data_IF_344144215423
#
_entry.id   IF_344144215423
#
_cell.length_a   1.000
_cell.length_b   1.000
_cell.length_c   1.000
_cell.angle_alpha   90.00
_cell.angle_beta   90.00
_cell.angle_gamma   90.00
#
_symmetry.space_group_name_H-M   'P 1'
#
loop_
_entity.id
_entity.type
_entity.pdbx_description
1 polymer ?
#
# COMPACT_ATOMS: atom_id res chain seq x y z
N UNK A 1 8.51 28.97 15.82
CA UNK A 1 9.76 29.11 16.51
C UNK A 1 10.52 28.28 15.34
N UNK A 2 11.74 28.60 15.07
CA UNK A 2 12.92 28.13 14.76
C UNK A 2 13.42 27.05 15.40
N UNK A 3 13.23 25.91 14.88
CA UNK A 3 14.09 24.67 15.47
C UNK A 3 15.77 24.94 15.06
N UNK A 4 16.68 25.06 16.03
CA UNK A 4 18.15 25.00 15.69
C UNK A 4 18.61 23.44 15.50
N UNK A 5 19.39 23.42 14.34
CA UNK A 5 20.05 22.19 14.40
C UNK A 5 21.22 21.94 16.20
N UNK A 6 21.90 23.81 16.27
CA UNK A 6 22.51 23.61 17.17
C UNK A 6 22.02 23.25 18.64
N UNK A 7 20.56 22.72 19.01
CA UNK A 7 20.34 21.89 20.19
C UNK A 7 19.90 20.96 20.18
N UNK A 8 20.80 20.47 19.63
CA UNK A 8 20.77 18.73 19.26
C UNK A 8 22.49 18.36 19.09
N UNK A 9 23.58 19.18 19.18
CA UNK A 9 24.31 19.32 19.33
C UNK A 9 25.55 17.69 19.84
N UNK A 10 24.32 17.42 20.99
CA UNK A 10 25.07 16.24 21.50
C UNK A 10 24.56 14.93 20.78
N UNK A 11 23.64 15.33 20.12
CA UNK A 11 23.46 13.69 19.46
C UNK A 11 24.42 13.39 17.60
N UNK A 12 24.77 14.76 17.34
CA UNK A 12 25.70 14.97 16.45
C UNK A 12 27.10 14.81 16.55
N UNK A 13 27.65 14.89 17.91
CA UNK A 13 28.68 14.22 17.69
C UNK A 13 29.88 13.30 17.40
N UNK A 14 28.87 11.78 17.07
CA UNK A 14 29.37 10.53 16.64
C UNK A 14 29.24 10.64 15.02
N UNK A 15 28.39 11.89 14.54
CA UNK A 15 28.63 11.81 13.05
C UNK A 15 30.07 12.24 12.73
N UNK A 16 30.10 11.47 11.01
CA UNK A 16 31.04 12.19 10.16
C UNK A 16 30.84 13.65 9.53
N UNK A 17 32.00 14.47 9.68
CA UNK A 17 31.75 15.66 8.97
C UNK A 17 30.50 15.65 7.59
N UNK A 18 30.93 15.00 6.48
CA UNK A 18 30.20 14.41 5.55
C UNK A 18 28.86 14.08 5.96
N UNK A 19 28.11 13.17 7.00
CA UNK A 19 26.90 13.39 6.99
C UNK A 19 26.32 14.62 7.92
N UNK A 20 26.93 15.19 8.88
CA UNK A 20 26.47 16.53 9.10
C UNK A 20 26.44 17.05 8.32
N UNK A 21 26.94 17.10 6.96
CA UNK A 21 26.59 18.29 6.21
C UNK A 21 25.31 17.79 5.18
N UNK A 22 25.38 16.35 4.85
CA UNK A 22 24.07 16.17 4.35
C UNK A 22 22.78 16.62 5.19
N UNK A 23 23.33 16.19 6.66
CA UNK A 23 22.00 16.39 7.89
C UNK A 23 21.58 18.25 7.29
N UNK A 24 22.56 18.99 7.83
CA UNK A 24 22.78 20.20 7.41
C UNK A 24 21.47 21.13 6.24
N UNK A 25 21.96 20.20 4.81
CA UNK A 25 21.53 20.06 4.12
C UNK A 25 19.93 20.06 4.17
N UNK A 26 19.50 18.95 4.90
CA UNK A 26 18.03 17.90 4.65
C UNK A 26 17.23 19.20 5.69
N UNK A 27 17.95 19.36 6.79
CA UNK A 27 17.70 19.84 8.10
C UNK A 27 16.48 20.50 7.69
N UNK A 28 15.85 21.64 6.61
CA UNK A 28 14.81 22.38 6.64
C UNK A 28 13.54 21.60 6.03
N UNK A 29 13.88 20.68 5.46
CA UNK A 29 12.86 19.87 5.16
C UNK A 29 12.17 18.83 5.82
N UNK A 30 13.43 18.24 6.72
CA UNK A 30 13.05 17.27 8.48
C UNK A 30 12.36 18.25 8.57
N UNK A 31 12.72 19.62 9.41
CA UNK A 31 11.83 20.16 10.50
C UNK A 31 10.54 20.79 9.97
N UNK A 32 10.36 20.80 8.77
CA UNK A 32 8.26 20.66 7.77
C UNK A 32 7.70 19.60 8.52
N UNK A 33 8.60 17.85 8.42
CA UNK A 33 7.57 16.84 8.49
C UNK A 33 7.68 16.80 10.05
N UNK A 34 8.45 16.80 10.61
CA UNK A 34 8.51 16.40 11.86
C UNK A 34 7.88 17.34 12.83
N UNK A 35 7.69 16.87 14.24
CA UNK A 35 7.15 16.95 15.25
C UNK A 35 8.95 17.13 16.65
N UNK A 36 8.65 17.96 17.20
CA UNK A 36 10.22 18.24 18.10
C UNK A 36 10.02 16.70 18.72
N UNK A 37 9.43 15.88 19.09
CA UNK A 37 9.48 14.72 19.43
C UNK A 37 10.06 13.69 18.42
N UNK A 38 9.74 13.77 16.65
CA UNK A 38 9.89 13.16 15.30
C UNK A 38 11.22 13.55 15.13
N UNK A 39 11.87 14.91 15.57
CA UNK A 39 13.17 15.36 15.05
C UNK A 39 14.04 14.19 15.91
N UNK A 40 13.80 14.53 17.24
CA UNK A 40 14.68 13.70 18.60
C UNK A 40 15.12 12.33 18.09
N UNK A 41 13.79 11.55 17.71
CA UNK A 41 13.60 10.16 17.17
C UNK A 41 14.24 9.70 15.90
N UNK A 42 14.18 11.01 15.03
CA UNK A 42 14.82 10.86 13.81
C UNK A 42 16.55 10.29 13.80
N UNK A 43 17.04 12.04 14.67
CA UNK A 43 18.33 11.99 15.42
C UNK A 43 19.31 11.42 16.06
N UNK A 44 18.24 10.66 16.76
CA UNK A 44 18.70 9.00 17.70
C UNK A 44 18.86 8.18 16.77
N UNK A 45 17.88 8.03 15.44
CA UNK A 45 18.10 6.94 14.70
C UNK A 45 19.17 7.10 13.80
N UNK A 46 19.39 8.17 13.67
CA UNK A 46 21.11 8.67 12.60
C UNK A 46 21.92 7.92 13.21
N UNK A 47 22.19 8.09 14.48
CA UNK A 47 23.44 8.12 15.82
C UNK A 47 23.26 6.96 15.86
N UNK A 48 22.02 5.84 15.96
CA UNK A 48 22.02 4.72 16.01
C UNK A 48 22.84 3.76 14.97
N UNK A 49 22.46 4.38 13.96
CA UNK A 49 22.84 3.56 12.19
C UNK A 49 23.95 3.78 12.49
N UNK A 50 24.92 4.82 12.62
CA UNK A 50 26.25 5.83 12.99
C UNK A 50 27.05 4.42 13.45
N UNK A 51 26.20 3.69 14.72
CA UNK A 51 26.86 3.32 15.43
C UNK A 51 26.78 1.88 15.02
N UNK A 52 26.38 1.25 13.86
CA UNK A 52 26.53 0.09 13.07
C UNK A 52 27.78 -0.28 12.92
N UNK A 53 28.74 1.11 12.32
CA UNK A 53 30.23 1.11 11.94
C UNK A 53 30.03 0.57 9.85
N UNK A 54 28.69 0.41 9.09
CA UNK A 54 28.70 0.22 8.62
C UNK A 54 29.05 0.92 7.03
N UNK A 55 29.58 2.40 7.53
CA UNK A 55 29.84 2.90 6.00
C UNK A 55 28.57 4.70 6.39
N UNK A 56 29.36 5.87 6.08
CA UNK A 56 28.71 7.23 5.84
C UNK A 56 27.16 7.04 4.91
N UNK A 57 27.14 6.37 3.91
CA UNK A 57 26.32 6.33 2.87
C UNK A 57 24.85 6.11 3.66
N UNK A 58 25.02 4.75 4.43
CA UNK A 58 24.06 4.23 5.07
C UNK A 58 23.11 5.59 5.90
N UNK A 59 23.78 5.84 6.61
CA UNK A 59 23.60 7.44 7.81
C UNK A 59 23.16 8.69 6.96
N UNK A 60 23.54 8.74 5.39
CA UNK A 60 22.94 9.39 4.38
C UNK A 60 21.68 8.80 4.01
N UNK A 61 21.96 7.55 3.54
CA UNK A 61 20.15 7.35 3.13
C UNK A 61 19.05 7.42 4.47
N UNK A 62 19.63 6.90 5.43
CA UNK A 62 18.99 7.32 6.66
C UNK A 62 17.87 9.05 6.45
N UNK A 63 19.10 10.00 6.65
CA UNK A 63 18.89 11.27 6.61
C UNK A 63 17.93 11.82 5.85
N UNK A 64 18.47 11.38 4.52
CA UNK A 64 18.08 11.76 2.98
C UNK A 64 16.32 11.36 3.36
N UNK A 65 15.97 10.29 3.29
CA UNK A 65 15.07 9.40 3.08
C UNK A 65 14.06 9.01 4.43
N UNK A 66 14.23 9.23 5.17
CA UNK A 66 13.51 9.14 6.26
C UNK A 66 12.31 10.17 6.53
N UNK A 67 12.78 11.62 6.24
CA UNK A 67 11.79 12.67 6.39
C UNK A 67 10.54 11.89 5.40
N UNK A 68 10.94 11.79 3.94
CA UNK A 68 9.73 11.16 3.24
C UNK A 68 8.94 10.17 3.84
N UNK A 69 9.59 9.20 4.66
CA UNK A 69 8.59 7.76 4.90
C UNK A 69 7.87 8.65 6.12
N UNK A 70 8.14 9.62 6.88
CA UNK A 70 7.51 10.25 7.82
C UNK A 70 6.38 11.38 7.33
N UNK A 71 6.28 11.70 6.23
CA UNK A 71 5.63 12.38 5.12
C UNK A 71 4.13 11.75 4.73
N UNK A 72 4.52 10.42 4.37
CA UNK A 72 3.86 9.29 3.48
C UNK A 72 2.68 8.46 4.51
N UNK A 73 3.40 8.09 5.63
CA UNK A 73 2.82 7.35 6.81
C UNK A 73 3.09 7.69 8.23
N UNK A 74 3.60 8.87 8.33
CA UNK A 74 3.53 9.57 9.70
C UNK A 74 4.61 9.23 10.64
N UNK A 75 5.27 9.72 11.61
CA UNK A 75 6.09 10.10 12.14
C UNK A 75 6.25 8.73 13.30
N UNK A 76 5.45 8.23 13.83
CA UNK A 76 5.69 7.18 14.84
C UNK A 76 6.77 5.79 14.45
N UNK A 77 6.63 5.30 12.94
CA UNK A 77 7.10 4.51 12.51
C UNK A 77 8.92 5.03 12.33
N UNK A 78 9.30 6.20 11.99
CA UNK A 78 11.12 6.20 12.47
C UNK A 78 10.96 4.93 13.43
N UNK A 79 10.48 4.96 14.26
CA UNK A 79 11.31 3.91 15.19
C UNK A 79 11.30 2.80 15.06
N UNK A 80 10.41 2.52 14.32
CA UNK A 80 10.58 1.16 13.72
C UNK A 80 11.44 0.69 12.68
N UNK A 81 11.23 1.34 11.66
CA UNK A 81 12.48 1.85 10.48
C UNK A 81 13.68 1.74 10.95
N UNK A 82 14.03 2.60 12.37
CA UNK A 82 15.75 2.44 13.07
C UNK A 82 15.64 1.29 13.42
N UNK A 83 14.76 0.45 14.52
CA UNK A 83 14.79 -1.04 14.85
C UNK A 83 15.02 -1.75 13.70
N UNK A 84 14.00 -1.97 12.52
CA UNK A 84 14.54 -2.68 11.86
C UNK A 84 15.41 -2.50 10.98
N UNK A 85 16.37 -1.55 10.85
CA UNK A 85 17.47 -1.43 10.15
C UNK A 85 18.62 -2.25 11.02
N UNK A 86 18.47 -1.87 12.28
CA UNK A 86 19.25 -2.28 13.24
C UNK A 86 19.05 -3.54 13.48
N UNK A 87 18.15 -4.50 13.37
CA UNK A 87 17.78 -6.14 13.28
C UNK A 87 18.48 -6.53 12.02
N UNK A 88 18.44 -6.26 11.15
CA UNK A 88 19.09 -6.64 10.03
C UNK A 88 20.18 -6.42 10.13
N UNK A 89 21.64 -5.60 10.85
CA UNK A 89 22.69 -5.46 11.04
C UNK A 89 23.53 -6.75 10.72
N UNK A 90 22.83 -7.74 11.73
CA UNK A 90 23.53 -9.16 12.26
C UNK A 90 23.14 -9.88 10.96
N UNK A 91 22.27 -9.76 10.13
CA UNK A 91 22.17 -10.76 9.25
C UNK A 91 22.15 -10.68 7.77
N UNK A 92 22.21 -8.94 7.36
CA UNK A 92 22.88 -8.66 6.07
C UNK A 92 23.85 -7.65 5.82
N UNK A 93 24.37 -7.27 4.77
CA UNK A 93 25.54 -6.64 4.61
C UNK A 93 24.57 -4.79 4.90
N UNK A 94 25.80 -3.89 4.91
CA UNK A 94 25.33 -2.52 5.18
C UNK A 94 24.70 -2.26 4.01
N UNK A 95 25.10 -2.51 2.29
CA UNK A 95 24.89 -2.23 1.52
C UNK A 95 22.77 -2.54 1.03
N UNK A 96 22.54 -3.77 1.95
CA UNK A 96 21.29 -4.72 1.88
C UNK A 96 20.49 -3.73 2.79
N UNK A 97 20.64 -2.74 3.70
CA UNK A 97 20.10 -2.15 4.50
C UNK A 97 20.01 -0.48 4.32
N UNK A 98 21.08 -0.44 3.29
CA UNK A 98 20.89 1.21 2.46
C UNK A 98 20.31 1.15 1.57
N UNK A 99 20.03 -0.09 0.63
CA UNK A 99 19.22 -0.14 -0.58
C UNK A 99 17.37 -0.20 0.57
N UNK A 100 17.32 -0.67 1.99
CA UNK A 100 16.45 -0.90 2.54
C UNK A 100 15.93 0.67 2.53
N UNK A 101 16.75 1.51 3.20
CA UNK A 101 15.96 2.73 3.65
C UNK A 101 16.21 3.44 2.46
N UNK A 102 16.94 3.46 1.12
CA UNK A 102 16.79 4.38 0.06
C UNK A 102 15.28 3.80 -0.76
N UNK A 103 14.94 2.61 -0.61
CA UNK A 103 13.36 1.79 -0.97
C UNK A 103 12.69 2.03 -0.13
N UNK A 104 12.42 2.99 1.03
CA UNK A 104 11.49 3.01 2.31
C UNK A 104 10.30 4.16 1.47
N UNK A 105 10.96 5.05 1.30
CA UNK A 105 9.66 5.94 0.37
C UNK A 105 9.11 5.37 -0.48
N UNK A 106 9.18 4.64 -1.54
CA UNK A 106 8.65 3.84 -2.38
C UNK A 106 7.77 2.92 -1.48
N UNK A 107 8.00 2.06 -0.69
CA UNK A 107 7.12 1.28 0.10
C UNK A 107 6.18 2.41 1.05
N UNK A 108 6.64 3.40 1.54
CA UNK A 108 5.79 3.97 2.83
C UNK A 108 4.80 5.12 1.46
N UNK A 109 4.89 5.61 0.37
CA UNK A 109 4.15 5.82 -0.28
C UNK A 109 2.98 5.06 -1.20
N UNK A 110 3.46 3.53 -1.60
CA UNK A 110 2.49 2.45 -2.19
C UNK A 110 1.66 1.88 -1.31
N UNK A 111 2.15 2.29 0.07
CA UNK A 111 1.29 1.60 1.31
C UNK A 111 0.17 2.70 1.76
N UNK A 112 0.44 4.18 2.45
CA UNK A 112 -0.11 4.71 2.50
C UNK A 112 -0.83 4.62 3.75
N UNK A 113 0.01 3.87 4.56
CA UNK A 113 -0.52 3.59 6.04
C UNK A 113 0.71 3.36 7.00
N UNK A 114 0.72 3.76 7.96
CA UNK A 114 1.78 3.16 9.03
C UNK A 114 1.77 1.94 9.71
N UNK A 115 0.64 1.15 9.48
CA UNK A 115 0.47 -0.33 9.97
C UNK A 115 1.14 -0.75 9.00
N UNK A 116 0.57 -0.91 7.37
CA UNK A 116 0.91 -1.79 6.70
C UNK A 116 2.87 -1.60 6.42
N UNK A 117 3.16 -0.29 6.38
CA UNK A 117 4.53 -0.05 6.66
C UNK A 117 5.03 -1.46 7.62
N UNK A 118 4.34 -0.72 8.75
CA UNK A 118 5.23 -1.88 9.83
C UNK A 118 5.21 -3.16 9.50
N UNK A 119 3.91 -4.08 8.73
CA UNK A 119 3.82 -4.99 8.29
C UNK A 119 5.07 -5.23 6.70
N UNK A 120 4.97 -4.30 6.40
CA UNK A 120 6.17 -4.64 5.44
C UNK A 120 7.55 -4.42 6.16
N UNK A 121 8.15 -3.92 6.84
CA UNK A 121 9.55 -4.27 7.61
C UNK A 121 9.39 -5.73 8.82
N UNK A 122 8.14 -5.75 8.69
CA UNK A 122 8.36 -7.21 9.63
C UNK A 122 8.14 -8.10 8.48
N UNK A 123 7.54 -8.59 7.36
CA UNK A 123 8.00 -9.58 5.78
C UNK A 123 9.16 -9.59 5.40
N UNK A 124 10.35 -8.12 5.50
CA UNK A 124 11.54 -8.07 5.18
C UNK A 124 12.66 -8.62 6.11
N UNK A 125 11.91 -8.34 7.06
CA UNK A 125 13.01 -9.31 7.95
C UNK A 125 13.01 -10.84 8.42
N UNK A 126 11.57 -10.64 8.04
CA UNK A 126 10.99 -12.69 7.41
C UNK A 126 11.70 -13.41 6.10
N UNK A 127 11.78 -12.33 5.08
CA UNK A 127 12.60 -12.70 4.28
C UNK A 127 13.74 -13.26 3.88
N UNK A 128 14.71 -12.00 4.66
CA UNK A 128 15.85 -12.10 4.74
C UNK A 128 16.32 -13.32 5.45
N UNK A 129 15.55 -14.07 6.75
CA UNK A 129 15.81 -15.33 7.59
C UNK A 129 15.89 -16.69 6.05
N UNK A 130 14.75 -16.36 5.08
CA UNK A 130 14.84 -17.69 4.36
C UNK A 130 15.36 -17.45 2.99
N UNK A 131 15.56 -16.11 2.43
CA UNK A 131 16.00 -16.13 1.04
C UNK A 131 17.04 -14.70 1.06
N UNK A 132 17.92 -14.29 1.94
CA UNK A 132 18.79 -13.73 2.52
C UNK A 132 19.59 -12.99 0.99
N UNK A 133 19.66 -13.80 -0.29
CA UNK A 133 20.31 -13.04 -1.52
C UNK A 133 19.35 -12.88 -2.29
N UNK A 134 17.80 -12.89 -2.12
CA UNK A 134 17.02 -12.96 -3.23
C UNK A 134 16.41 -11.04 -2.74
N UNK A 135 16.68 -10.91 -1.42
CA UNK A 135 16.20 -9.46 -0.96
C UNK A 135 17.14 -8.32 -1.62
N UNK A 136 18.25 -8.46 -1.81
CA UNK A 136 18.74 -7.12 -2.86
C UNK A 136 18.05 -6.98 -4.28
N UNK A 137 18.12 -8.32 -4.93
CA UNK A 137 17.40 -8.10 -5.93
C UNK A 137 16.08 -7.87 -6.28
N UNK A 138 15.23 -8.35 -5.24
CA UNK A 138 13.80 -7.64 -5.37
C UNK A 138 13.38 -6.97 -4.72
N UNK A 139 14.31 -5.65 -3.44
CA UNK A 139 14.42 -4.43 -3.62
C UNK A 139 14.42 -3.64 -5.22
N UNK A 140 15.89 -3.68 -5.55
CA UNK A 140 15.93 -3.34 -6.82
C UNK A 140 14.66 -3.71 -7.76
N UNK A 141 13.80 -4.19 -7.55
CA UNK A 141 12.59 -4.41 -8.43
C UNK A 141 10.96 -4.14 -7.81
N UNK A 142 11.98 -2.96 -6.53
CA UNK A 142 10.18 -2.76 -5.59
C UNK A 142 9.15 -1.90 -6.27
N UNK A 143 9.11 -0.58 -6.96
CA UNK A 143 8.49 0.15 -7.52
C UNK A 143 7.60 -1.05 -8.52
N UNK A 144 8.30 -1.46 -9.09
CA UNK A 144 7.61 -2.20 -10.28
C UNK A 144 6.67 -3.43 -9.91
N UNK A 145 7.44 -4.33 -8.37
CA UNK A 145 6.53 -4.99 -8.37
C UNK A 145 4.93 -4.23 -7.18
N UNK A 146 5.06 -3.47 -6.44
CA UNK A 146 4.05 -2.74 -5.80
C UNK A 146 3.30 -1.60 -6.79
N UNK A 147 3.61 -1.29 -7.78
CA UNK A 147 2.88 -1.31 -9.33
C UNK A 147 1.82 -2.28 -9.37
N UNK A 148 1.76 -3.19 -9.47
CA UNK A 148 1.25 -4.37 -9.61
C UNK A 148 0.44 -5.10 -8.14
N UNK A 149 1.34 -5.38 -7.31
CA UNK A 149 1.14 -6.20 -6.12
C UNK A 149 0.85 -5.30 -4.88
N UNK A 150 -0.58 -5.37 -4.16
CA UNK A 150 -0.63 -5.03 -2.82
C UNK A 150 0.12 -5.84 -1.63
N UNK A 151 0.74 -5.66 -0.87
CA UNK A 151 1.41 -5.81 0.74
C UNK A 151 1.73 -7.66 0.63
N UNK A 152 0.48 -8.46 0.68
CA UNK A 152 -0.28 -9.51 0.62
C UNK A 152 0.45 -10.21 -0.63
N UNK A 153 -0.09 -9.94 -1.61
CA UNK A 153 0.56 -10.03 -2.76
C UNK A 153 2.05 -9.97 -3.00
N UNK A 154 2.53 -9.09 -2.63
CA UNK A 154 4.77 -9.19 -2.92
C UNK A 154 5.13 -10.26 -1.63
N UNK A 155 3.99 -10.36 -0.38
CA UNK A 155 4.63 -11.27 0.54
C UNK A 155 4.15 -12.82 0.02
N UNK A 156 3.37 -13.22 -0.54
CA UNK A 156 2.75 -14.16 -1.08
C UNK A 156 4.07 -14.71 -2.57
N UNK A 157 4.33 -13.63 -2.99
CA UNK A 157 5.14 -14.22 -4.92
C UNK A 157 6.49 -14.06 -3.56
N UNK A 158 6.86 -13.54 -2.99
CA UNK A 158 8.09 -13.64 -2.64
C UNK A 158 8.53 -14.95 -1.52
N UNK A 159 7.42 -15.10 -0.40
CA UNK A 159 8.03 -16.50 0.02
C UNK A 159 7.40 -17.62 -0.63
N UNK A 160 6.77 -17.65 -1.73
CA UNK A 160 6.68 -18.51 -2.63
C UNK A 160 7.97 -18.96 -3.41
N UNK A 161 8.47 -18.19 -3.88
CA UNK A 161 9.92 -17.46 -4.59
C UNK A 161 11.33 -18.20 -3.95
N UNK A 162 10.76 -18.07 -2.41
CA UNK A 162 11.97 -18.57 -1.11
C UNK A 162 12.07 -19.87 -1.37
N UNK A 163 10.18 -20.64 -1.29
CA UNK A 163 10.54 -22.01 -0.91
C UNK A 163 10.83 -22.55 -2.34
N UNK A 164 10.10 -22.60 -3.29
CA UNK A 164 10.46 -23.02 -4.13
C UNK A 164 12.23 -23.20 -4.50
N UNK A 165 12.67 -21.65 -4.45
CA UNK A 165 14.39 -22.00 -5.17
C UNK A 165 15.12 -22.02 -4.03
N UNK A 166 14.64 -22.99 -2.68
CA UNK A 166 15.49 -22.75 -1.80
C UNK A 166 16.93 -23.30 -1.39
N UNK A 167 17.35 -24.39 -2.52
CA UNK A 167 18.05 -25.23 -2.65
C UNK A 167 18.85 -24.67 -3.85
N UNK A 168 18.46 -23.25 -4.71
CA UNK A 168 18.72 -23.16 -6.09
C UNK A 168 19.35 -21.70 -6.05
N UNK A 169 20.40 -21.32 -5.24
CA UNK A 169 20.68 -19.76 -5.50
C UNK A 169 20.75 -19.03 -6.70
N UNK A 170 21.07 -19.45 -7.53
CA UNK A 170 21.50 -19.10 -9.19
C UNK A 170 19.59 -18.49 -9.22
N UNK A 171 18.84 -19.49 -9.37
CA UNK A 171 17.21 -19.50 -9.81
C UNK A 171 16.55 -18.88 -8.94
N UNK A 172 17.26 -18.36 -7.15
CA UNK A 172 16.46 -17.80 -6.35
C UNK A 172 16.70 -16.16 -6.75
N UNK A 173 18.13 -15.92 -7.17
CA UNK A 173 18.75 -14.80 -7.63
C UNK A 173 17.44 -14.33 -8.80
N UNK A 174 17.53 -14.93 -10.01
CA UNK A 174 16.40 -14.91 -11.05
C UNK A 174 15.27 -14.49 -10.92
N UNK A 175 14.53 -15.15 -10.20
CA UNK A 175 13.22 -15.04 -9.68
C UNK A 175 13.14 -13.49 -8.73
N UNK A 176 13.92 -13.47 -8.09
CA UNK A 176 13.62 -11.97 -7.53
C UNK A 176 14.02 -11.14 -7.80
N UNK A 177 15.09 -11.00 -8.83
CA UNK A 177 14.99 -10.34 -10.48
C UNK A 177 14.38 -9.75 -11.07
N UNK A 178 13.12 -10.41 -11.26
CA UNK A 178 11.70 -10.64 -12.73
C UNK A 178 12.32 -10.66 -13.56
N UNK A 179 13.81 -12.03 -13.76
CA UNK A 179 14.44 -12.46 -14.77
C UNK A 179 13.93 -13.96 -15.26
N UNK A 180 13.24 -14.71 -14.16
CA UNK A 180 12.74 -15.85 -14.54
C UNK A 180 11.29 -16.02 -15.11
N UNK A 181 11.14 -17.22 -15.86
CA UNK A 181 9.35 -17.07 -16.15
C UNK A 181 8.64 -17.56 -15.09
N UNK A 182 8.51 -18.35 -14.15
CA UNK A 182 8.22 -18.28 -12.68
C UNK A 182 7.56 -17.19 -11.91
N UNK A 183 8.75 -16.65 -11.82
CA UNK A 183 8.55 -14.95 -11.67
C UNK A 183 7.72 -14.25 -12.28
N UNK A 184 7.67 -13.84 -13.13
CA UNK A 184 6.72 -13.48 -14.43
C UNK A 184 5.06 -14.07 -13.91
N UNK A 185 5.15 -15.51 -14.19
CA UNK A 185 4.10 -15.62 -13.98
C UNK A 185 3.44 -16.01 -12.85
N UNK A 186 4.37 -15.90 -11.67
CA UNK A 186 3.86 -16.00 -10.08
C UNK A 186 3.28 -14.52 -9.85
N UNK A 187 3.84 -13.39 -10.30
CA UNK A 187 3.79 -11.79 -10.26
C UNK A 187 1.90 -11.74 -11.15
N UNK A 188 1.79 -12.19 -12.30
CA UNK A 188 0.58 -12.04 -12.74
C UNK A 188 -0.17 -12.93 -12.03
N UNK A 189 0.00 -13.77 -11.33
CA UNK A 189 -1.01 -14.69 -10.14
C UNK A 189 -1.48 -13.92 -9.46
N UNK A 190 -0.38 -13.23 -8.75
CA UNK A 190 -0.48 -12.52 -7.41
C UNK A 190 -0.96 -10.92 -7.50
N UNK A 191 -1.37 -10.42 -9.24
CA UNK A 191 -1.51 -9.10 -9.32
C UNK A 191 -2.93 -9.23 -8.92
N UNK A 192 -3.21 -8.19 -8.26
CA UNK A 192 -4.56 -7.15 -8.60
C UNK A 192 -5.08 -6.74 -9.12
N UNK A 193 -6.46 -6.13 -9.67
CA UNK A 193 -6.91 -5.43 -10.04
C UNK A 193 -6.69 -4.12 -10.02
N UNK A 194 -7.80 -2.78 -10.00
CA UNK A 194 -7.42 -1.61 -9.25
C UNK A 194 -6.42 -1.14 -8.25
N UNK A 195 -5.54 -0.96 -8.08
CA UNK A 195 -4.89 -0.42 -6.96
C UNK A 195 -5.37 0.57 -6.09
N UNK A 196 -5.98 0.85 -4.80
CA UNK A 196 -6.39 1.96 -4.32
C UNK A 196 -5.62 2.98 -4.16
N UNK A 197 -4.42 3.16 -4.46
CA UNK A 197 -3.27 3.86 -4.42
C UNK A 197 -2.98 4.99 -5.59
N UNK A 198 -3.71 3.87 -6.87
CA UNK A 198 -3.78 4.48 -8.21
C UNK A 198 -4.41 5.54 -8.53
N UNK A 199 -6.24 5.08 -7.28
CA UNK A 199 -7.23 5.58 -7.85
C UNK A 199 -8.11 6.64 -6.92
N UNK A 200 -7.21 6.84 -5.65
CA UNK A 200 -7.82 7.68 -4.71
C UNK A 200 -7.76 9.07 -4.96
N UNK A 201 -6.52 9.69 -5.37
CA UNK A 201 -7.52 10.91 -6.09
C UNK A 201 -8.71 11.16 -6.65
N UNK A 202 -8.85 10.35 -7.94
CA UNK A 202 -10.02 10.51 -8.71
C UNK A 202 -11.16 10.31 -7.96
N UNK A 203 -11.25 9.29 -6.61
CA UNK A 203 -12.21 8.99 -5.86
C UNK A 203 -12.34 9.77 -5.28
N UNK A 204 -11.28 10.70 -4.20
CA UNK A 204 -11.37 11.94 -3.68
C UNK A 204 -12.33 13.11 -4.46
N UNK A 205 -11.92 13.31 -5.72
CA UNK A 205 -12.53 14.36 -6.49
C UNK A 205 -14.19 13.99 -6.91
N UNK A 206 -14.36 12.51 -6.74
CA UNK A 206 -15.55 12.25 -7.07
C UNK A 206 -16.38 12.82 -6.38
N UNK A 207 -15.85 12.13 -4.76
CA UNK A 207 -16.46 12.03 -3.49
C UNK A 207 -16.43 13.59 -3.08
N UNK A 208 -15.95 14.50 -3.44
CA UNK A 208 -16.13 16.16 -2.94
C UNK A 208 -16.94 16.55 -4.25
N UNK A 209 -17.27 16.01 -5.57
CA UNK A 209 -18.11 16.46 -6.08
C UNK A 209 -19.64 16.01 -6.12
N UNK A 210 -19.54 14.85 -5.57
CA UNK A 210 -21.20 14.44 -4.46
C UNK A 210 -21.40 15.42 -3.39
N UNK A 211 -20.58 15.50 -2.52
CA UNK A 211 -20.67 15.33 -0.79
C UNK A 211 -20.47 16.81 -0.65
N UNK A 212 -19.94 17.76 -1.79
CA UNK A 212 -18.73 19.07 -1.32
C UNK A 212 -17.86 18.88 -0.05
N UNK A 213 -16.91 18.02 0.57
CA UNK A 213 -16.20 17.84 1.74
C UNK A 213 -15.59 16.69 1.13
N UNK A 214 -14.53 16.60 1.69
CA UNK A 214 -13.23 15.27 1.72
C UNK A 214 -13.72 14.23 3.20
N UNK A 215 -13.11 13.42 2.19
CA UNK A 215 -12.70 12.58 2.79
C UNK A 215 -11.68 11.57 3.25
N UNK A 216 -10.92 11.30 3.81
CA UNK A 216 -9.75 10.66 4.37
C UNK A 216 -9.70 9.23 3.96
N UNK A 217 -8.76 8.22 3.02
CA UNK A 217 -9.01 7.19 2.30
C UNK A 217 -7.58 6.51 2.71
N UNK A 218 -7.94 5.27 3.77
CA UNK A 218 -6.56 4.18 3.52
C UNK A 218 -6.96 2.65 2.83
N UNK A 219 -6.18 2.12 2.87
CA UNK A 219 -5.91 0.65 2.85
C UNK A 219 -6.83 -0.35 3.98
N UNK A 220 -7.58 -0.89 3.76
CA UNK A 220 -7.58 -2.07 4.56
C UNK A 220 -6.46 -2.54 5.21
N UNK A 221 -6.13 -2.90 6.23
CA UNK A 221 -5.14 -3.60 7.32
C UNK A 221 -5.73 -5.48 7.08
N UNK A 222 -6.74 -5.67 6.80
CA UNK A 222 -7.02 -6.29 6.94
C UNK A 222 -6.77 -7.91 6.38
N UNK A 223 -6.82 -8.70 7.11
CA UNK A 223 -5.99 -10.59 6.88
C UNK A 223 -5.42 -10.66 5.60
N UNK A 224 -3.70 -10.32 5.52
CA UNK A 224 -3.25 -10.32 4.49
C UNK A 224 -2.87 -12.09 3.74
N UNK A 225 -3.36 -13.02 4.58
CA UNK A 225 -2.93 -14.21 4.29
C UNK A 225 -4.50 -15.26 3.49
N UNK A 226 -5.41 -14.52 4.01
CA UNK A 226 -6.20 -15.01 2.75
C UNK A 226 -7.40 -13.89 2.11
N UNK A 227 -7.23 -14.35 0.55
CA UNK A 227 -7.70 -13.43 -0.34
C UNK A 227 -8.97 -12.61 0.05
N UNK A 228 -9.70 -13.17 0.77
CA UNK A 228 -11.07 -12.63 1.39
C UNK A 228 -11.29 -11.35 2.44
N UNK A 229 -10.12 -10.97 2.79
CA UNK A 229 -10.01 -9.56 3.82
C UNK A 229 -10.12 -8.51 3.72
N UNK A 230 -11.23 -8.18 2.53
CA UNK A 230 -11.12 -6.68 1.88
C UNK A 230 -12.84 -6.34 2.42
N UNK A 231 -13.33 -6.32 3.58
CA UNK A 231 -14.25 -5.33 3.57
C UNK A 231 -14.00 -4.21 4.04
N UNK A 232 -14.66 -3.05 3.35
CA UNK A 232 -14.38 -1.66 3.99
C UNK A 232 -15.61 -1.29 4.90
N UNK A 233 -14.68 -0.45 6.00
CA UNK A 233 -15.16 -0.09 7.15
C UNK A 233 -14.70 1.28 7.18
N UNK A 234 -15.43 1.77 8.51
CA UNK A 234 -15.10 2.88 8.72
C UNK A 234 -15.14 3.26 10.31
N UNK A 235 -13.35 4.34 10.32
CA UNK A 235 -13.11 4.18 11.97
C UNK A 235 -12.38 5.70 12.08
N UNK A 236 -12.38 6.68 12.81
CA UNK A 236 -12.40 7.58 13.13
C UNK A 236 -12.66 8.65 12.06
N UNK A 237 -13.81 8.70 11.52
CA UNK A 237 -14.10 9.64 10.10
C UNK A 237 -13.37 9.24 8.79
N UNK A 238 -12.43 8.02 9.13
CA UNK A 238 -11.48 7.81 8.00
C UNK A 238 -11.93 6.08 6.96
N UNK A 239 -12.20 6.62 6.04
CA UNK A 239 -12.46 5.49 4.93
C UNK A 239 -11.99 4.15 4.89
N UNK A 240 -11.76 3.00 5.27
CA UNK A 240 -11.10 2.26 5.22
C UNK A 240 -11.37 1.20 4.13
N UNK A 241 -10.45 1.34 2.96
CA UNK A 241 -11.12 0.77 1.51
C UNK A 241 -10.35 -0.74 1.07
N UNK A 242 -10.73 -1.87 0.48
CA UNK A 242 -9.56 -2.34 0.19
C UNK A 242 -8.72 -2.17 -0.56
N UNK A 243 -7.86 -2.64 -0.61
CA UNK A 243 -6.38 -2.24 -1.25
C UNK A 243 -6.04 -2.36 -2.97
N UNK A 244 -6.94 -3.45 -3.08
CA UNK A 244 -7.45 -3.51 -4.41
C UNK A 244 -8.72 -3.70 -4.66
N UNK A 245 -9.08 -3.45 -6.04
CA UNK A 245 -10.42 -4.45 -6.70
C UNK A 245 -10.21 -4.98 -7.91
N UNK A 246 -10.45 -6.42 -7.93
CA UNK A 246 -10.69 -7.32 -8.93
C UNK A 246 -11.64 -6.47 -9.97
N UNK A 247 -11.79 -6.45 -11.96
CA UNK A 247 -13.03 -6.61 -11.94
C UNK A 247 -13.52 -7.13 -11.80
N UNK A 248 -15.00 -7.39 -11.76
CA UNK A 248 -16.71 -7.54 -11.04
C UNK A 248 -16.94 -7.74 -12.83
N UNK A 249 -17.15 -9.46 -13.21
CA UNK A 249 -17.85 -10.16 -14.02
C UNK A 249 -18.85 -10.44 -13.40
N UNK A 250 -20.46 -9.71 -14.42
CA UNK A 250 -21.54 -10.30 -14.56
C UNK A 250 -21.66 -11.52 -14.81
N UNK A 251 -22.11 -12.41 -14.28
CA UNK A 251 -22.65 -13.98 -14.73
C UNK A 251 -24.20 -13.62 -15.50
N UNK A 252 -23.30 -14.19 -16.88
CA UNK A 252 -24.34 -13.75 -17.98
C UNK A 252 -25.41 -14.91 -17.52
N UNK A 253 -26.88 -13.89 -17.92
CA UNK A 253 -28.11 -14.77 -17.92
C UNK A 253 -28.20 -16.05 -18.47
N UNK A 254 -27.15 -16.93 -19.06
CA UNK A 254 -27.79 -18.06 -19.44
C UNK A 254 -27.32 -19.50 -19.76
N UNK A 255 -27.89 -19.66 -18.58
CA UNK A 255 -27.67 -20.96 -17.28
C UNK A 255 -28.85 -22.24 -17.57
N UNK A 256 -29.65 -22.24 -18.67
CA UNK A 256 -31.04 -22.99 -18.58
C UNK A 256 -31.46 -22.87 -20.04
N UNK A 257 -31.10 -24.19 -20.54
CA UNK A 257 -31.71 -25.35 -21.36
C UNK A 257 -32.27 -24.46 -22.80
N UNK A 258 -31.64 -25.08 -24.14
CA UNK A 258 -32.65 -25.30 -25.25
C UNK A 258 -32.29 -24.65 -26.53
N UNK A 259 -31.84 -25.55 -27.19
CA UNK A 259 -32.13 -25.36 -28.56
C UNK A 259 -32.17 -23.79 -29.65
N UNK A 260 -31.46 -23.65 -30.63
CA UNK A 260 -31.95 -23.80 -32.61
C UNK A 260 -30.88 -22.22 -32.63
N UNK A 261 -30.40 -23.09 -33.83
CA UNK A 261 -29.92 -22.31 -35.24
C UNK A 261 -29.20 -20.98 -35.41
N UNK A 262 -28.85 -20.50 -36.10
CA UNK A 262 -28.33 -18.90 -35.95
C UNK A 262 -28.33 -18.43 -37.03
N UNK A 263 -28.29 -17.01 -37.20
CA UNK A 263 -27.95 -16.32 -38.22
C UNK A 263 -27.65 -15.16 -38.30
N UNK A 264 -26.59 -14.72 -38.83
CA UNK A 264 -25.97 -13.33 -39.68
C UNK A 264 -25.87 -12.30 -38.92
N UNK A 265 -24.53 -11.17 -39.19
CA UNK A 265 -24.78 -10.29 -38.51
C UNK A 265 -24.95 -8.81 -39.41
N UNK A 266 -25.37 -7.96 -39.06
CA UNK A 266 -25.74 -6.44 -39.94
C UNK A 266 -24.95 -5.52 -39.37
N UNK A 267 -24.10 -4.46 -39.27
CA UNK A 267 -23.16 -3.29 -38.70
C UNK A 267 -24.03 -2.05 -39.25
N UNK A 268 -24.62 -1.25 -38.05
CA UNK A 268 -25.26 -0.12 -38.29
C UNK A 268 -24.64 1.52 -37.33
N UNK A 269 -23.90 1.97 -38.28
CA UNK A 269 -22.80 3.18 -37.67
C UNK A 269 -24.02 4.65 -37.10
N UNK A 270 -24.01 5.07 -36.16
CA UNK A 270 -24.55 6.49 -36.00
C UNK A 270 -23.95 6.46 -34.68
N UNK A 271 -23.24 8.25 -35.03
CA UNK A 271 -22.30 8.99 -33.96
C UNK A 271 -23.01 9.01 -32.20
N UNK A 272 -22.12 8.42 -31.40
CA UNK A 272 -22.60 8.47 -29.89
C UNK A 272 -22.75 9.31 -29.32
N UNK A 273 -23.61 9.87 -28.66
CA UNK A 273 -24.24 10.98 -27.31
C UNK A 273 -22.97 10.65 -26.22
N UNK A 274 -22.66 11.38 -25.24
CA UNK A 274 -22.29 11.00 -23.87
C UNK A 274 -22.73 10.17 -22.75
N UNK A 275 -23.87 10.18 -23.35
CA UNK A 275 -24.79 9.72 -22.51
C UNK A 275 -25.55 8.21 -22.84
N UNK A 276 -25.16 7.66 -23.74
CA UNK A 276 -25.43 6.79 -24.05
C UNK A 276 -24.94 5.39 -23.48
N UNK A 277 -25.44 4.07 -22.67
CA UNK A 277 -24.44 2.94 -22.41
C UNK A 277 -23.90 2.35 -23.55
N UNK A 278 -23.34 1.64 -23.63
CA UNK A 278 -22.04 1.20 -24.15
C UNK A 278 -23.00 0.17 -24.97
N UNK A 279 -23.05 -0.37 -25.98
CA UNK A 279 -23.19 -1.45 -27.14
C UNK A 279 -23.20 -2.65 -26.63
N UNK A 280 -23.60 -3.59 -26.59
CA UNK A 280 -24.06 -4.99 -25.47
C UNK A 280 -23.40 -5.91 -26.63
N UNK A 281 -22.00 -6.30 -25.89
CA UNK A 281 -21.12 -6.61 -26.55
C UNK A 281 -19.60 -6.31 -25.66
N UNK A 282 -19.57 -5.58 -24.98
CA UNK A 282 -18.34 -5.01 -24.15
C UNK A 282 -18.89 -4.84 -22.61
N UNK A 283 -20.28 -5.64 -22.21
CA UNK A 283 -21.30 -5.22 -21.44
C UNK A 283 -21.48 -5.93 -20.06
N UNK A 284 -20.54 -6.54 -19.95
CA UNK A 284 -20.73 -8.01 -18.46
C UNK A 284 -19.42 -7.37 -17.26
N UNK A 285 -18.93 -6.27 -17.34
CA UNK A 285 -17.78 -6.22 -16.55
C UNK A 285 -18.08 -4.78 -15.84
N UNK A 286 -17.95 -4.93 -14.81
CA UNK A 286 -18.43 -3.88 -13.75
C UNK A 286 -16.56 -3.40 -13.67
N UNK A 287 -15.60 -2.03 -13.80
CA UNK A 287 -14.62 -1.96 -13.55
C UNK A 287 -14.28 -1.99 -11.74
N UNK A 288 -12.64 -2.27 -11.65
CA UNK A 288 -12.75 -2.39 -10.01
C UNK A 288 -12.73 -0.77 -9.75
N UNK A 289 -12.48 0.12 -10.75
CA UNK A 289 -12.71 1.77 -10.50
C UNK A 289 -13.75 2.11 -9.71
N UNK A 290 -15.25 1.57 -10.43
CA UNK A 290 -16.54 1.75 -10.31
C UNK A 290 -16.91 1.24 -9.17
N UNK A 291 -16.16 -0.26 -8.79
CA UNK A 291 -16.32 -0.39 -7.09
C UNK A 291 -16.03 0.40 -6.25
N UNK A 292 -14.53 0.79 -6.22
CA UNK A 292 -14.31 1.70 -5.33
C UNK A 292 -15.19 3.44 -5.53
N UNK A 293 -15.59 3.91 -6.75
CA UNK A 293 -17.04 4.52 -6.62
C UNK A 293 -18.04 4.21 -5.87
N UNK A 294 -18.96 3.18 -5.84
CA UNK A 294 -19.85 2.32 -4.99
C UNK A 294 -19.15 2.45 -3.77
N UNK A 295 -18.48 1.80 -3.63
CA UNK A 295 -18.08 1.56 -2.05
C UNK A 295 -17.65 2.67 -0.92
N UNK A 296 -17.12 3.68 -1.89
CA UNK A 296 -16.68 5.03 -1.41
C UNK A 296 -17.83 5.83 -1.07
N UNK A 297 -18.70 5.80 -1.97
CA UNK A 297 -19.86 6.55 -2.12
C UNK A 297 -20.75 6.46 -1.13
N UNK A 298 -20.93 4.77 -1.00
CA UNK A 298 -21.20 4.19 0.19
C UNK A 298 -21.45 4.20 2.00
N UNK A 299 -19.58 4.27 1.94
CA UNK A 299 -18.92 4.45 3.06
C UNK A 299 -19.07 6.18 3.75
N UNK A 300 -19.02 7.02 2.88
CA UNK A 300 -19.38 8.63 3.14
C UNK A 300 -20.55 8.97 2.99
N UNK A 301 -21.85 8.35 2.69
CA UNK A 301 -23.09 8.61 3.35
C UNK A 301 -23.73 7.78 4.58
N UNK A 302 -22.71 7.13 4.98
CA UNK A 302 -22.84 6.35 6.75
C UNK A 302 -21.94 7.89 7.26
N UNK A 303 -20.96 8.24 6.73
CA UNK A 303 -20.26 9.63 7.73
C UNK A 303 -21.24 11.05 7.56
N UNK A 304 -21.96 10.79 6.36
CA UNK A 304 -22.44 12.19 6.41
C UNK A 304 -24.03 12.03 7.08
N UNK A 305 -24.77 10.86 6.65
CA UNK A 305 -26.04 11.10 6.80
C UNK A 305 -26.22 10.42 8.18
N UNK A 306 -25.65 9.60 8.62
CA UNK A 306 -25.43 8.98 10.24
C UNK A 306 -25.34 10.08 11.22
N UNK A 307 -26.24 10.75 11.87
CA UNK A 307 -26.25 11.66 12.96
C UNK A 307 -25.99 11.20 13.93
N UNK A 308 -27.08 9.97 14.28
CA UNK A 308 -27.33 9.43 15.65
C UNK A 308 -27.30 7.91 15.85
N UNK A 309 -26.41 7.50 16.53
CA UNK A 309 -26.93 5.75 16.42
C UNK A 309 -28.12 5.11 16.31
N UNK A 310 -27.93 4.55 15.30
CA UNK A 310 -29.94 3.57 15.58
C UNK A 310 -29.73 2.71 16.99
N UNK A 311 -30.63 2.82 17.66
CA UNK A 311 -30.85 2.07 19.06
C UNK A 311 -31.77 0.60 18.58
N UNK A 312 -30.50 -0.65 18.61
CA UNK A 312 -30.57 -2.17 18.24
C UNK A 312 -32.02 -1.82 19.06
N UNK A 313 -32.26 -1.88 20.02
CA UNK A 313 -33.90 -2.32 20.92
C UNK A 313 -34.89 -1.26 20.57
N UNK A 314 -34.86 -0.16 19.71
CA UNK A 314 -35.77 -0.02 18.90
C UNK A 314 -36.31 -0.35 17.58
N UNK A 315 -35.77 -0.93 16.86
CA UNK A 315 -35.55 -2.47 15.68
C UNK A 315 -36.49 -2.96 16.00
N UNK A 316 -37.50 -3.29 14.62
CA UNK A 316 -38.25 -4.80 14.75
C UNK A 316 -37.26 -5.49 13.67
N UNK A 317 -37.77 -6.95 14.20
CA UNK A 317 -37.05 -7.63 13.11
C UNK A 317 -37.21 -7.90 11.33
N UNK A 318 -37.86 -7.21 10.82
CA UNK A 318 -38.25 -6.69 9.14
C UNK A 318 -37.24 -5.35 8.79
N UNK A 319 -36.97 -4.58 10.11
CA UNK A 319 -36.04 -3.12 9.53
C UNK A 319 -34.48 -3.85 9.58
N UNK A 320 -34.63 -4.88 11.12
CA UNK A 320 -33.08 -5.55 11.44
C UNK A 320 -32.68 -6.26 10.13
N UNK A 321 -33.72 -6.63 9.34
CA UNK A 321 -33.56 -7.58 8.10
C UNK A 321 -32.99 -7.27 6.53
N UNK A 322 -33.97 -5.88 6.17
CA UNK A 322 -33.56 -4.71 5.66
C UNK A 322 -32.31 -4.00 6.01
N UNK A 323 -32.49 -3.75 7.03
CA UNK A 323 -30.79 -3.31 7.26
C UNK A 323 -29.58 -4.04 7.14
N UNK A 324 -29.42 -5.01 8.00
CA UNK A 324 -28.65 -5.65 7.48
C UNK A 324 -28.51 -6.06 6.24
N UNK A 325 -29.55 -6.42 4.95
CA UNK A 325 -29.51 -6.70 3.48
C UNK A 325 -28.71 -5.74 2.99
N UNK A 326 -29.09 -4.36 3.47
CA UNK A 326 -28.39 -3.22 2.95
C UNK A 326 -27.00 -2.67 3.34
N UNK A 327 -26.92 -3.05 4.59
CA UNK A 327 -25.66 -2.92 4.92
C UNK A 327 -24.37 -3.63 5.14
N UNK A 328 -25.00 -5.02 4.85
CA UNK A 328 -23.95 -6.30 4.35
C UNK A 328 -24.21 -6.36 2.92
N UNK A 329 -24.49 -5.67 1.81
CA UNK A 329 -23.71 -5.03 0.52
C UNK A 329 -22.51 -4.45 0.98
N UNK A 330 -22.14 -4.40 2.27
CA UNK A 330 -20.97 -4.71 3.10
C UNK A 330 -19.76 -2.70 2.87
N UNK A 331 -20.24 -2.12 3.54
CA UNK A 331 -19.32 -1.63 4.56
C UNK A 331 -19.14 -2.07 6.33
#
# INVERSE_FOLDING_TARGET
MSINLADYAELLEDLSPHSQAALQANWHEATKVFSPRGLDNYLKGASAIRGLGKGDSLVEAWIVETPQVAKEVGEDVVGDLAAASLSLASRTSGAVIELLLNTAPTAANRLGDAHLFQNYLQFINTLIAQAPRGVRPMLDKLDVLFHQLTLGGLRRWALWGAHAHRTNYEEQIKYFSLDSKESLAMLQKERKGTLLVDVQRRINMYLRALWARDFFMRPTAGDFETREGYRPYIEDYLLHLPDAFDDFILPSPTGGGAGGEGTTSAKSSVASSPLTPPPAGEGDRVSGLELYRATAAHCAAHVVETKVPISAEALNPMQMAVISAIEDARV
#
